data_IF_938232014637
#
_entry.id   IF_938232014637
#
_cell.length_a   1.000
_cell.length_b   1.000
_cell.length_c   1.000
_cell.angle_alpha   90.00
_cell.angle_beta   90.00
_cell.angle_gamma   90.00
#
_symmetry.space_group_name_H-M   'P 1'
#
loop_
_entity.id
_entity.type
_entity.pdbx_description
1 polymer ?
#
# COMPACT_ATOMS: atom_id res chain seq x y z
N UNK A 1 12.63 -3.95 23.81
CA UNK A 1 11.41 -2.79 22.48
C UNK A 1 12.55 -2.14 21.85
N UNK A 2 12.73 -2.48 20.74
CA UNK A 2 13.92 -1.35 19.99
C UNK A 2 12.98 -0.11 19.65
N UNK A 3 13.29 0.83 19.50
CA UNK A 3 12.69 1.95 19.44
C UNK A 3 12.60 2.33 18.04
N UNK A 4 11.23 2.79 17.61
CA UNK A 4 10.48 2.53 15.73
C UNK A 4 11.99 3.79 15.32
N UNK A 5 12.80 3.28 13.74
CA UNK A 5 12.96 3.99 13.15
C UNK A 5 12.65 4.73 12.06
N UNK A 6 12.47 6.05 12.24
CA UNK A 6 11.57 7.06 11.09
C UNK A 6 12.49 7.21 9.75
N UNK A 7 12.30 7.21 8.77
CA UNK A 7 12.70 7.14 7.58
C UNK A 7 12.13 7.89 6.66
N UNK A 8 12.65 9.16 6.07
CA UNK A 8 12.06 10.03 5.20
C UNK A 8 12.38 9.77 3.50
N UNK A 9 11.63 9.21 2.33
CA UNK A 9 12.40 9.19 1.29
C UNK A 9 11.33 9.95 0.39
N UNK A 10 12.04 10.74 -0.32
CA UNK A 10 11.57 11.25 -1.49
C UNK A 10 11.60 10.77 -3.04
N UNK A 11 10.17 10.71 -3.66
CA UNK A 11 10.64 9.91 -4.91
C UNK A 11 9.73 10.24 -6.26
N UNK A 12 10.23 9.98 -7.00
CA UNK A 12 10.11 10.13 -8.48
C UNK A 12 10.90 11.71 -8.81
N UNK A 13 9.61 12.64 -9.81
CA UNK A 13 10.20 13.81 -10.42
C UNK A 13 8.97 15.02 -9.30
N UNK A 14 8.14 14.03 -9.17
CA UNK A 14 7.13 14.92 -8.20
C UNK A 14 7.95 15.63 -6.37
N UNK A 15 8.71 14.36 -6.29
CA UNK A 15 9.57 14.28 -5.01
C UNK A 15 8.60 14.04 -3.67
N UNK A 16 7.49 13.38 -3.64
CA UNK A 16 6.65 12.74 -2.98
C UNK A 16 7.47 12.06 -1.90
N UNK A 17 7.12 12.32 -0.57
CA UNK A 17 7.13 12.02 0.34
C UNK A 17 6.90 10.54 1.00
N UNK A 18 7.82 9.47 0.88
CA UNK A 18 7.61 8.10 1.59
C UNK A 18 7.89 8.28 3.05
N UNK A 19 6.97 7.88 3.84
CA UNK A 19 7.81 7.57 5.52
C UNK A 19 7.85 6.03 5.47
N UNK A 20 8.68 5.55 5.66
CA UNK A 20 9.11 4.27 6.42
C UNK A 20 9.87 4.18 7.47
N UNK A 21 8.85 3.59 8.28
CA UNK A 21 9.28 2.68 10.20
C UNK A 21 9.54 1.78 10.00
N UNK A 22 10.90 1.22 10.93
CA UNK A 22 11.10 0.00 10.94
C UNK A 22 10.53 0.24 12.44
N UNK A 23 10.67 -1.25 13.04
CA UNK A 23 10.47 -1.39 14.45
C UNK A 23 8.87 -0.26 14.77
N UNK A 24 7.68 -0.74 14.19
CA UNK A 24 6.42 0.17 14.12
C UNK A 24 5.45 0.24 14.89
N UNK A 25 5.20 -1.28 15.61
CA UNK A 25 4.72 -1.94 16.67
C UNK A 25 5.63 -2.04 17.44
N UNK A 26 5.01 -2.11 19.13
CA UNK A 26 5.68 -2.20 19.91
C UNK A 26 6.07 -4.38 20.04
N UNK A 27 4.69 -4.57 19.91
CA UNK A 27 4.25 -6.02 19.89
C UNK A 27 4.06 -7.07 18.33
N UNK A 28 4.94 -6.87 17.53
CA UNK A 28 4.66 -7.29 16.35
C UNK A 28 3.96 -8.93 16.24
N UNK A 29 4.32 -9.46 16.90
CA UNK A 29 4.24 -10.85 17.28
C UNK A 29 3.06 -11.19 17.86
N UNK A 30 2.92 -10.60 18.93
CA UNK A 30 1.38 -10.87 19.33
C UNK A 30 0.00 -10.54 18.13
N UNK A 31 0.60 -9.23 17.34
CA UNK A 31 -0.08 -8.96 16.23
C UNK A 31 -0.59 -10.42 15.38
N UNK A 32 0.16 -11.04 14.87
CA UNK A 32 0.73 -12.37 14.25
C UNK A 32 -0.26 -13.18 14.59
N UNK A 33 -0.10 -13.96 16.10
CA UNK A 33 -0.75 -15.07 16.64
C UNK A 33 -2.21 -14.29 16.80
N UNK A 34 -2.58 -13.19 17.16
CA UNK A 34 -4.10 -13.13 16.54
C UNK A 34 -4.71 -13.10 15.68
N UNK A 35 -3.76 -12.49 14.41
CA UNK A 35 -4.16 -13.23 13.00
C UNK A 35 -4.05 -14.48 12.50
N UNK A 36 -3.71 -15.30 13.37
CA UNK A 36 -4.10 -17.01 12.88
C UNK A 36 -4.99 -17.67 13.79
N UNK A 37 -5.66 -16.58 14.53
CA UNK A 37 -6.68 -16.68 15.81
C UNK A 37 -8.01 -15.89 14.90
N UNK A 38 -8.32 -14.84 14.04
CA UNK A 38 -8.84 -14.09 13.87
C UNK A 38 -9.59 -14.80 12.18
N UNK A 39 -10.90 -14.66 11.75
CA UNK A 39 -11.94 -15.12 10.70
C UNK A 39 -11.66 -13.61 9.78
N UNK A 40 -10.79 -14.67 8.44
CA UNK A 40 -10.45 -13.50 7.21
C UNK A 40 -11.82 -13.93 6.14
N UNK A 41 -12.27 -12.52 5.85
CA UNK A 41 -12.79 -12.79 4.58
C UNK A 41 -12.72 -11.92 3.42
N UNK A 42 -13.48 -12.06 2.12
CA UNK A 42 -13.39 -12.01 0.97
C UNK A 42 -12.78 -9.90 1.20
N UNK A 43 -12.13 -9.51 0.71
CA UNK A 43 -11.47 -8.09 0.78
C UNK A 43 -12.41 -7.27 -0.21
N UNK A 44 -12.81 -5.72 0.37
CA UNK A 44 -13.72 -5.08 -0.70
C UNK A 44 -12.78 -3.81 -1.65
N UNK A 45 -13.40 -3.66 -2.33
CA UNK A 45 -12.67 -2.15 -2.45
C UNK A 45 -11.42 -2.60 -4.26
N UNK A 46 -11.68 -3.90 -4.31
CA UNK A 46 -10.71 -3.96 -5.73
C UNK A 46 -8.98 -4.86 -4.47
N UNK A 47 -9.27 -5.17 -3.04
CA UNK A 47 -7.79 -5.57 -2.98
C UNK A 47 -8.39 -7.31 -3.37
N UNK A 48 -7.10 -7.56 -3.68
CA UNK A 48 -6.56 -8.97 -4.33
C UNK A 48 -6.86 -9.96 -3.04
N UNK A 49 -7.83 -10.08 -2.25
CA UNK A 49 -7.33 -11.26 -1.17
C UNK A 49 -8.35 -10.81 -0.46
N UNK A 50 -7.87 -11.62 0.75
CA UNK A 50 -8.67 -11.55 2.28
C UNK A 50 -8.53 -10.33 2.76
N UNK A 51 -9.37 -9.93 4.17
CA UNK A 51 -9.34 -8.90 5.72
C UNK A 51 -9.82 -9.69 6.42
N UNK A 52 -9.44 -8.98 7.46
CA UNK A 52 -10.02 -8.83 8.98
C UNK A 52 -9.85 -7.70 9.76
N UNK A 53 -10.82 -7.83 10.92
CA UNK A 53 -10.93 -6.90 11.70
C UNK A 53 -9.41 -6.81 12.49
N UNK A 54 -8.47 -5.43 12.98
CA UNK A 54 -7.30 -5.35 14.00
C UNK A 54 -8.00 -5.80 15.76
N UNK A 55 -6.98 -6.07 16.23
CA UNK A 55 -7.25 -5.65 17.74
C UNK A 55 -7.30 -4.22 17.84
N UNK A 56 -8.24 -3.86 18.89
CA UNK A 56 -8.90 -2.71 19.32
C UNK A 56 -7.93 -2.09 19.89
N UNK A 57 -6.55 -2.51 20.00
CA UNK A 57 -5.04 -1.54 20.86
C UNK A 57 -4.52 -0.46 19.89
N UNK A 58 -4.65 -1.80 18.32
CA UNK A 58 -3.84 -1.93 17.15
C UNK A 58 -3.60 -0.10 16.82
N UNK A 59 -4.98 0.98 16.56
CA UNK A 59 -4.75 2.21 15.81
C UNK A 59 -3.89 2.90 17.54
N UNK A 60 -3.73 2.71 18.59
CA UNK A 60 -3.89 3.53 19.87
C UNK A 60 -2.51 2.99 19.95
N UNK A 61 -1.77 2.22 19.84
CA UNK A 61 -0.33 1.87 20.27
C UNK A 61 0.26 2.41 18.75
N UNK A 62 -0.10 2.67 17.56
CA UNK A 62 0.99 3.41 16.55
C UNK A 62 0.27 4.35 16.12
N UNK A 63 -0.11 4.55 17.17
CA UNK A 63 -0.71 6.49 16.42
C UNK A 63 0.45 7.34 17.55
N UNK A 64 1.19 7.61 18.20
CA UNK A 64 2.53 7.88 18.51
C UNK A 64 3.15 8.18 17.23
N UNK A 65 3.46 7.07 17.18
CA UNK A 65 4.86 6.92 16.09
C UNK A 65 4.51 7.26 14.79
N UNK A 66 3.13 7.24 14.66
CA UNK A 66 2.54 7.85 13.31
C UNK A 66 2.46 9.50 13.22
N UNK A 67 1.87 10.15 14.37
CA UNK A 67 1.86 11.69 14.16
C UNK A 67 3.31 11.77 14.08
N UNK A 68 4.56 11.24 14.70
CA UNK A 68 5.69 11.99 14.56
C UNK A 68 6.36 11.43 13.04
N UNK A 69 5.52 10.35 12.25
CA UNK A 69 6.30 10.44 11.14
C UNK A 69 5.31 11.28 9.58
N UNK A 70 3.89 11.80 9.91
CA UNK A 70 3.25 12.55 9.53
C UNK A 70 4.06 13.77 9.51
N UNK A 71 4.53 14.20 10.61
CA UNK A 71 5.06 15.55 11.06
C UNK A 71 6.18 15.33 10.11
N UNK A 72 7.03 14.58 10.21
CA UNK A 72 8.84 14.31 9.37
C UNK A 72 8.08 14.62 8.17
N UNK A 73 7.51 13.70 7.48
CA UNK A 73 7.43 13.47 6.27
C UNK A 73 6.21 14.43 5.13
N UNK A 74 5.45 14.89 6.00
CA UNK A 74 4.36 15.74 5.32
C UNK A 74 4.43 17.06 5.98
N UNK A 75 5.14 17.30 6.93
CA UNK A 75 4.77 18.68 7.80
C UNK A 75 3.65 18.98 8.06
N UNK A 76 2.95 17.68 8.56
CA UNK A 76 1.46 17.90 9.28
C UNK A 76 1.68 17.15 10.86
N UNK A 77 1.24 18.42 11.74
CA UNK A 77 1.86 18.44 12.97
C UNK A 77 -0.05 18.71 13.98
N UNK A 78 -0.95 18.33 12.91
CA UNK A 78 -2.42 18.95 13.19
C UNK A 78 -3.21 16.97 13.73
N UNK A 79 -4.41 17.69 13.80
CA UNK A 79 -4.88 15.88 13.57
C UNK A 79 -5.06 15.05 12.77
N UNK A 80 -4.94 13.78 13.28
CA UNK A 80 -5.72 13.08 11.87
C UNK A 80 -6.98 11.91 12.72
N UNK A 81 -7.49 11.77 11.37
CA UNK A 81 -8.67 11.09 11.74
C UNK A 81 -8.31 9.83 10.71
N UNK A 82 -8.84 8.56 11.41
CA UNK A 82 -8.77 7.02 10.52
C UNK A 82 -9.86 6.94 9.74
N UNK A 83 -9.79 6.23 8.95
CA UNK A 83 -10.85 5.87 7.94
C UNK A 83 -11.02 4.41 7.84
N UNK A 84 -10.20 3.90 7.73
CA UNK A 84 -10.08 1.92 7.84
C UNK A 84 -9.23 1.79 8.08
N UNK A 85 -8.88 0.69 9.02
CA UNK A 85 -8.11 -0.15 9.13
C UNK A 85 -8.25 -1.59 8.82
N UNK A 86 -7.47 -2.75 8.69
CA UNK A 86 -7.78 -3.88 8.53
C UNK A 86 -6.56 -5.16 8.53
N UNK A 87 -6.55 -6.23 8.90
CA UNK A 87 -5.56 -7.17 8.55
C UNK A 87 -5.58 -7.54 6.72
N UNK A 88 -4.83 -7.79 6.43
CA UNK A 88 -4.66 -7.89 4.49
C UNK A 88 -3.93 -9.15 4.06
N UNK A 89 -4.35 -10.09 3.65
CA UNK A 89 -3.57 -10.64 2.82
C UNK A 89 -3.62 -11.23 1.73
N UNK A 90 -2.85 -10.80 0.27
CA UNK A 90 -3.08 -11.34 -0.59
C UNK A 90 -3.17 -12.69 -0.95
N UNK A 91 -3.96 -13.26 -1.63
CA UNK A 91 -4.47 -14.28 -2.13
C UNK A 91 -5.15 -15.11 -3.33
N UNK A 92 -5.71 -13.67 -4.27
CA UNK A 92 -6.09 -13.89 -5.61
C UNK A 92 -4.99 -14.54 -6.28
N UNK A 93 -4.79 -15.60 -6.86
CA UNK A 93 -3.97 -16.06 -8.20
C UNK A 93 -3.98 -14.78 -9.20
N UNK A 94 -2.74 -14.77 -10.00
CA UNK A 94 -2.43 -14.10 -10.94
C UNK A 94 -3.38 -13.93 -12.45
N UNK A 95 -4.20 -15.56 -12.71
CA UNK A 95 -4.76 -15.51 -13.88
C UNK A 95 -6.61 -15.32 -13.58
N UNK A 96 -6.63 -14.76 -12.36
CA UNK A 96 -7.76 -14.41 -11.39
C UNK A 96 -7.84 -13.03 -11.08
N UNK A 97 -6.92 -11.97 -11.36
CA UNK A 97 -7.25 -10.67 -11.44
C UNK A 97 -7.60 -10.14 -12.23
N UNK A 98 -8.91 -9.62 -11.62
CA UNK A 98 -9.46 -8.02 -12.42
C UNK A 98 -8.40 -7.43 -13.26
N UNK A 99 -9.17 -6.59 -14.45
CA UNK A 99 -7.99 -5.53 -14.80
C UNK A 99 -7.65 -4.26 -14.02
N UNK A 100 -8.14 -3.99 -13.28
CA UNK A 100 -7.62 -2.82 -12.14
C UNK A 100 -6.90 -3.35 -11.31
N UNK A 101 -6.88 -4.78 -10.80
CA UNK A 101 -5.50 -5.25 -9.98
C UNK A 101 -4.48 -5.88 -11.05
N UNK A 102 -3.98 -5.56 -12.15
CA UNK A 102 -3.03 -5.89 -12.72
C UNK A 102 -1.93 -4.14 -13.59
N UNK A 103 -2.71 -3.31 -12.80
CA UNK A 103 -2.33 -1.88 -13.32
C UNK A 103 -1.93 -1.49 -11.95
N UNK A 104 -0.99 -0.20 -11.43
CA UNK A 104 -0.72 1.10 -10.81
C UNK A 104 -2.46 1.56 -10.72
N UNK A 105 -2.35 1.39 -8.89
CA UNK A 105 -3.23 2.19 -9.04
C UNK A 105 -3.41 3.32 -7.91
N UNK A 106 -3.92 4.52 -7.25
CA UNK A 106 -4.54 5.18 -6.34
C UNK A 106 -5.62 4.88 -5.34
N UNK A 107 -5.57 4.99 -4.13
CA UNK A 107 -6.86 4.61 -4.05
C UNK A 107 -7.84 5.56 -3.19
N UNK A 108 -7.89 7.03 -3.58
CA UNK A 108 -8.14 8.10 -3.79
C UNK A 108 -7.50 9.07 -4.49
N UNK A 109 -8.48 10.42 -4.62
CA UNK A 109 -7.65 11.31 -5.65
C UNK A 109 -7.69 12.89 -4.13
N UNK A 110 -7.68 12.48 -2.96
CA UNK A 110 -7.52 13.48 -2.03
C UNK A 110 -5.87 13.24 -1.16
N UNK A 111 -5.42 14.68 -1.66
CA UNK A 111 -4.49 14.24 -0.99
C UNK A 111 -3.85 14.43 0.27
N UNK A 112 -5.40 14.72 1.29
CA UNK A 112 -5.32 14.76 2.47
C UNK A 112 -5.51 13.45 2.95
N UNK A 113 -6.05 12.09 2.70
CA UNK A 113 -5.88 10.84 2.31
C UNK A 113 -4.97 10.29 2.71
N UNK A 114 -4.32 9.43 3.49
CA UNK A 114 -2.98 8.79 3.69
C UNK A 114 -3.10 7.42 3.87
N UNK A 115 -2.26 6.42 3.17
CA UNK A 115 -2.40 5.23 3.00
C UNK A 115 -0.94 4.64 4.03
N UNK A 116 -1.40 4.08 4.69
CA UNK A 116 -0.78 3.17 5.75
C UNK A 116 -0.25 1.46 4.98
N UNK A 117 0.79 0.96 4.73
CA UNK A 117 0.74 -0.51 4.74
C UNK A 117 1.87 -0.92 5.90
N UNK A 118 1.62 -1.62 6.62
CA UNK A 118 2.26 -2.30 7.72
C UNK A 118 2.81 -4.23 7.48
N UNK A 119 4.07 -4.15 7.34
CA UNK A 119 4.62 -5.57 6.52
C UNK A 119 4.91 -6.59 8.38
N UNK A 120 3.71 -7.85 8.28
CA UNK A 120 4.07 -8.41 9.57
C UNK A 120 4.62 -9.88 9.23
N UNK A 121 4.79 -9.79 8.05
CA UNK A 121 5.85 -11.36 6.97
C UNK A 121 6.95 -11.09 7.32
N UNK A 122 7.69 -12.09 8.51
CA UNK A 122 8.72 -11.80 8.73
C UNK A 122 9.64 -12.63 7.00
N UNK A 123 9.23 -13.58 6.32
CA UNK A 123 9.96 -14.02 5.39
C UNK A 123 9.74 -13.33 4.24
N UNK A 124 8.19 -12.41 4.13
CA UNK A 124 8.36 -11.89 2.83
C UNK A 124 9.08 -10.86 2.43
N UNK A 125 9.09 -11.39 1.12
CA UNK A 125 10.19 -10.23 0.14
C UNK A 125 9.92 -9.14 -0.77
N UNK A 126 8.38 -9.15 -0.79
CA UNK A 126 7.65 -8.48 -1.69
C UNK A 126 8.12 -6.84 -1.01
N UNK A 127 6.75 -5.95 -1.22
CA UNK A 127 6.32 -4.55 -1.11
C UNK A 127 5.85 -3.84 -0.97
N UNK A 128 6.28 -2.69 -1.60
CA UNK A 128 4.77 -1.39 -2.70
C UNK A 128 6.04 -1.01 -3.65
N UNK A 129 5.81 -1.32 -4.68
CA UNK A 129 6.45 -0.08 -5.84
C UNK A 129 5.31 0.53 -6.00
N UNK A 130 6.16 1.66 -6.89
CA UNK A 130 5.32 3.08 -6.96
C UNK A 130 5.55 3.61 -7.98
N UNK A 131 5.17 4.01 -9.44
CA UNK A 131 4.64 4.75 -10.46
C UNK A 131 4.60 5.91 -10.78
N UNK A 132 4.97 5.97 -12.08
CA UNK A 132 4.61 7.16 -13.01
C UNK A 132 4.13 6.58 -14.07
N UNK A 133 2.77 7.18 -14.50
CA UNK A 133 1.88 7.05 -15.68
C UNK A 133 2.96 7.68 -17.03
N UNK A 134 3.43 6.63 -18.42
CA UNK A 134 4.34 7.36 -19.06
C UNK A 134 3.43 8.09 -19.76
N UNK A 135 2.76 8.36 -20.17
CA UNK A 135 1.65 8.86 -21.38
C UNK A 135 1.43 10.63 -21.11
N UNK A 136 0.77 10.96 -19.53
CA UNK A 136 0.49 11.67 -18.99
C UNK A 136 1.85 12.25 -17.84
N UNK A 137 2.70 11.68 -17.96
CA UNK A 137 3.88 11.77 -16.56
C UNK A 137 3.20 12.04 -15.01
N UNK A 138 1.97 11.74 -14.77
CA UNK A 138 1.85 11.54 -13.48
C UNK A 138 2.44 10.72 -12.63
N UNK A 139 2.96 10.93 -11.05
CA UNK A 139 2.73 9.97 -10.30
C UNK A 139 1.92 10.26 -9.21
N UNK A 140 1.22 11.43 -8.81
CA UNK A 140 0.21 11.42 -8.43
C UNK A 140 -0.93 12.11 -8.90
N UNK A 141 -2.12 11.91 -9.01
CA UNK A 141 -3.19 11.99 -9.44
C UNK A 141 -4.73 12.11 -8.41
N UNK A 142 -4.32 13.78 -8.20
CA UNK A 142 -5.52 14.36 -7.58
C UNK A 142 -6.86 14.56 -8.51
N UNK A 143 -7.32 15.34 -7.19
CA UNK A 143 -8.84 15.56 -8.55
C UNK A 143 -8.76 16.23 -9.36
N UNK A 144 -8.04 17.32 -9.50
CA UNK A 144 -7.85 18.02 -10.79
C UNK A 144 -6.93 17.21 -12.26
N UNK A 145 -6.24 16.29 -11.77
CA UNK A 145 -5.44 15.59 -12.70
C UNK A 145 -6.56 14.01 -13.23
N UNK A 146 -7.38 13.70 -12.23
CA UNK A 146 -8.07 12.22 -12.37
C UNK A 146 -8.45 12.13 -13.80
N UNK A 147 -9.57 13.39 -14.02
CA UNK A 147 -10.13 13.49 -15.61
C UNK A 147 -8.98 13.14 -16.75
N UNK A 148 -8.15 13.40 -16.64
CA UNK A 148 -7.15 13.39 -17.33
C UNK A 148 -6.56 12.26 -17.16
N UNK A 149 -6.36 11.67 -16.20
CA UNK A 149 -5.47 10.39 -16.03
C UNK A 149 -6.11 9.59 -16.77
N UNK A 150 -7.88 9.28 -16.23
CA UNK A 150 -8.38 7.71 -16.57
C UNK A 150 -8.91 7.88 -18.28
N UNK A 151 -8.71 9.45 -18.44
CA UNK A 151 -9.18 9.49 -19.93
C UNK A 151 -8.33 9.20 -20.99
N UNK A 152 -6.89 9.14 -20.34
CA UNK A 152 -5.55 8.84 -21.51
C UNK A 152 -5.68 7.07 -20.93
N UNK A 153 -5.50 6.41 -19.99
CA UNK A 153 -5.39 5.08 -19.34
C UNK A 153 -6.71 4.57 -20.34
N UNK A 154 -7.51 4.60 -20.24
CA UNK A 154 -8.88 3.93 -20.84
C UNK A 154 -8.50 3.77 -22.60
N UNK A 155 -8.12 4.92 -22.95
CA UNK A 155 -8.17 4.94 -24.83
C UNK A 155 -6.64 4.66 -24.91
N UNK A 156 -5.48 4.03 -23.93
CA UNK A 156 -4.09 3.41 -24.07
C UNK A 156 -4.87 1.69 -24.27
N UNK A 157 -6.05 1.57 -23.41
CA UNK A 157 -6.02 -0.01 -22.89
C UNK A 157 -7.08 -0.49 -24.23
N UNK A 158 -8.25 0.42 -24.60
CA UNK A 158 -8.68 0.30 -25.50
C UNK A 158 -7.80 -0.29 -27.14
N UNK A 159 -6.95 0.63 -27.06
CA UNK A 159 -6.42 0.52 -28.39
C UNK A 159 -4.69 -0.17 -28.36
N UNK A 160 -4.15 -0.61 -26.99
CA UNK A 160 -2.65 -1.29 -26.68
C UNK A 160 -3.21 -2.43 -26.17
N UNK A 161 -4.56 -2.85 -25.94
CA UNK A 161 -5.05 -4.06 -25.21
C UNK A 161 -4.86 -3.81 -24.05
N UNK A 162 -5.34 -5.07 -22.79
CA UNK A 162 -5.45 -4.59 -21.15
C UNK A 162 -3.92 -5.87 -20.86
N UNK A 163 -3.38 -5.13 -20.42
CA UNK A 163 -1.94 -5.91 -19.74
C UNK A 163 -2.28 -7.39 -19.39
N UNK A 164 -1.44 -8.02 -19.42
CA UNK A 164 -1.52 -9.72 -19.02
C UNK A 164 -2.06 -10.20 -17.99
N UNK A 165 -2.55 -11.15 -17.88
CA UNK A 165 -2.90 -11.56 -16.43
C UNK A 165 -1.59 -11.67 -15.12
N UNK A 166 -1.82 -11.08 -13.98
CA UNK A 166 -0.42 -10.74 -13.29
C UNK A 166 -0.60 -9.98 -12.59
N UNK A 167 -0.18 -9.81 -11.11
CA UNK A 167 0.71 -8.17 -10.63
C UNK A 167 1.62 -7.59 -11.02
N UNK A 168 1.47 -6.14 -10.97
CA UNK A 168 2.56 -5.15 -11.48
C UNK A 168 3.55 -5.52 -11.27
N UNK A 169 4.76 -6.44 -12.19
CA UNK A 169 6.36 -6.57 -11.54
C UNK A 169 7.16 -5.21 -12.64
N UNK A 170 7.87 -4.39 -11.55
CA UNK A 170 8.52 -3.85 -12.56
C UNK A 170 8.06 -2.33 -13.69
N UNK A 171 8.30 -2.10 -14.74
CA UNK A 171 7.84 -0.83 -15.14
C UNK A 171 7.50 -1.73 -16.59
N UNK A 172 6.31 -1.37 -17.07
CA UNK A 172 5.76 -1.34 -18.37
C UNK A 172 5.33 -0.89 -19.40
N UNK A 173 4.54 -0.76 -20.48
CA UNK A 173 4.25 0.00 -21.40
C UNK A 173 3.51 1.22 -21.08
N UNK A 174 2.58 0.99 -19.97
CA UNK A 174 2.12 2.20 -19.31
C UNK A 174 2.74 3.09 -18.28
N UNK A 175 3.74 2.05 -17.46
CA UNK A 175 4.01 2.92 -16.69
C UNK A 175 5.60 2.58 -16.17
N UNK A 176 5.91 3.42 -15.87
CA UNK A 176 7.71 3.15 -15.32
C UNK A 176 7.76 3.12 -13.77
N UNK A 177 8.25 1.95 -13.51
CA UNK A 177 8.41 2.10 -11.65
C UNK A 177 9.64 2.64 -11.47
N UNK A 178 9.14 4.01 -10.42
CA UNK A 178 10.01 5.06 -9.99
C UNK A 178 10.95 4.87 -8.81
N UNK A 179 10.11 4.03 -7.87
CA UNK A 179 11.02 3.52 -6.82
C UNK A 179 10.19 2.19 -6.18
N UNK A 180 10.65 1.45 -5.52
CA UNK A 180 10.34 0.26 -4.12
C UNK A 180 10.67 0.48 -3.35
N UNK A 181 10.13 -0.23 -1.80
CA UNK A 181 10.41 -0.19 -0.60
C UNK A 181 10.23 -1.70 -0.47
N UNK A 182 10.73 -2.23 -0.29
CA UNK A 182 10.87 -4.12 0.33
C UNK A 182 10.38 -3.63 1.58
N UNK A 183 9.27 -5.00 1.82
CA UNK A 183 8.89 -5.17 2.90
C UNK A 183 10.27 -5.71 3.94
N UNK A 184 9.95 -5.49 5.01
CA UNK A 184 10.35 -5.93 6.23
C UNK A 184 9.34 -6.27 7.40
N UNK A 185 9.59 -7.18 7.96
CA UNK A 185 8.97 -7.55 9.87
C UNK A 185 8.90 -6.00 10.26
N UNK A 186 7.58 -5.95 10.68
CA UNK A 186 7.29 -5.11 11.48
C UNK A 186 7.47 -3.07 10.70
N UNK A 187 7.80 -3.64 9.83
CA UNK A 187 8.00 -2.11 9.02
C UNK A 187 6.72 -1.74 7.93
N UNK A 188 6.45 -0.35 8.51
CA UNK A 188 5.06 0.09 8.10
C UNK A 188 5.86 1.84 6.60
N UNK A 189 5.26 1.53 5.85
CA UNK A 189 4.94 2.93 4.63
C UNK A 189 3.95 3.61 4.79
N UNK A 190 3.73 5.12 5.12
CA UNK A 190 2.90 5.84 4.92
C UNK A 190 3.58 6.94 3.94
N UNK A 191 2.24 6.88 2.61
CA UNK A 191 2.10 8.03 1.88
C UNK A 191 1.00 8.49 1.44
N UNK A 192 0.80 9.37 -0.08
CA UNK A 192 -0.76 9.90 -0.09
C UNK A 192 -1.24 8.50 -0.95
N UNK A 193 -2.57 8.43 -0.54
CA UNK A 193 -3.40 7.48 -1.19
C UNK A 193 -3.43 7.86 -3.09
N UNK A 194 -3.20 9.60 -3.18
CA UNK A 194 -3.44 9.41 -4.48
C UNK A 194 -1.81 9.34 -5.56
N UNK A 195 -0.93 8.73 -4.62
CA UNK A 195 0.23 8.02 -5.81
C UNK A 195 -0.23 6.83 -6.30
N UNK A 196 0.42 7.09 -7.36
CA UNK A 196 0.65 5.75 -8.17
C UNK A 196 1.17 4.51 -7.84
N UNK A 197 0.43 3.53 -7.35
CA UNK A 197 1.72 2.30 -6.81
C UNK A 197 0.74 1.02 -6.64
N UNK A 198 1.47 0.06 -6.18
CA UNK A 198 1.13 -1.33 -6.43
C UNK A 198 1.57 -2.10 -4.94
N UNK A 199 1.31 -3.22 -4.88
CA UNK A 199 1.62 -4.54 -4.14
C UNK A 199 2.89 -4.79 -5.66
N UNK A 200 4.01 -5.07 -4.56
CA UNK A 200 5.09 -5.54 -5.18
C UNK A 200 5.58 -6.98 -4.83
N UNK A 201 4.18 -7.61 -5.59
CA UNK A 201 4.32 -9.12 -5.22
C UNK A 201 5.24 -9.96 -6.28
N UNK A 202 5.68 -10.85 -5.88
CA UNK A 202 7.32 -11.59 -6.47
C UNK A 202 6.20 -12.50 -7.28
N UNK A 203 6.55 -13.20 -8.23
CA UNK A 203 6.18 -14.19 -9.20
C UNK A 203 5.67 -15.33 -8.31
N UNK A 204 6.52 -15.79 -7.42
CA UNK A 204 7.02 -17.14 -6.74
C UNK A 204 6.15 -16.36 -5.22
N UNK A 205 5.32 -15.78 -4.85
CA UNK A 205 5.02 -15.27 -3.92
C UNK A 205 4.05 -16.32 -3.45
N UNK A 206 3.97 -16.17 -2.10
CA UNK A 206 2.76 -17.96 -1.31
C UNK A 206 1.46 -16.64 -1.53
N UNK A 207 0.09 -17.20 -2.12
CA UNK A 207 -0.78 -16.50 -2.17
C UNK A 207 -1.40 -17.36 -0.72
N UNK A 208 -0.62 -17.76 0.21
CA UNK A 208 -1.61 -18.35 0.86
C UNK A 208 -2.67 -17.64 1.96
N UNK A 209 -3.80 -18.32 1.88
CA UNK A 209 -5.04 -17.35 2.73
C UNK A 209 -4.42 -17.63 4.72
N UNK A 210 -4.03 -18.35 4.82
CA UNK A 210 -3.24 -18.63 6.17
C UNK A 210 -1.80 -17.81 6.11
N UNK A 211 -3.10 -16.60 7.44
CA UNK A 211 -1.84 -15.44 8.00
C UNK A 211 0.13 -15.69 8.65
N UNK A 212 0.42 -17.05 8.81
CA UNK A 212 1.35 -17.37 9.27
C UNK A 212 2.50 -17.40 8.19
N UNK A 213 1.63 -17.85 6.51
CA UNK A 213 2.51 -18.14 5.40
C UNK A 213 2.48 -16.94 4.58
N UNK A 214 1.03 -16.33 4.07
CA UNK A 214 0.76 -15.80 3.25
C UNK A 214 1.36 -14.39 3.75
N UNK A 215 1.51 -13.38 2.48
CA UNK A 215 1.51 -12.20 2.82
C UNK A 215 0.69 -11.06 3.55
N UNK A 216 0.92 -11.25 4.99
CA UNK A 216 0.07 -10.74 5.94
C UNK A 216 0.41 -9.24 6.37
N UNK A 217 -0.05 -8.29 6.06
CA UNK A 217 0.12 -6.69 6.07
C UNK A 217 -1.11 -6.62 7.46
N UNK A 218 -1.14 -5.11 7.35
CA UNK A 218 -2.11 -4.25 8.12
C UNK A 218 -2.11 -3.35 7.14
N UNK A 219 -3.19 -2.98 6.49
CA UNK A 219 -3.64 -1.82 5.77
C UNK A 219 -4.77 -1.01 6.37
N UNK A 220 -3.81 0.33 6.19
CA UNK A 220 -4.96 1.32 6.96
C UNK A 220 -4.87 2.63 6.01
N UNK A 221 -6.29 3.40 6.51
CA UNK A 221 -6.09 4.28 5.62
C UNK A 221 -6.61 5.77 6.47
N UNK A 222 -6.05 7.19 6.92
CA UNK A 222 -6.21 7.97 7.36
C UNK A 222 -6.17 9.07 6.65
N UNK A 223 -7.13 10.35 7.19
CA UNK A 223 -7.54 11.91 6.94
C UNK A 223 -6.68 12.22 7.24
N UNK A 224 -5.54 13.67 6.59
CA UNK A 224 -5.16 14.51 7.98
C UNK A 224 -5.82 15.67 8.01
N UNK A 225 -6.90 16.23 9.15
CA UNK A 225 -7.26 17.28 9.70
C UNK A 225 -6.86 18.41 9.87
#
# INVERSE_FOLDING_TARGET
MTAPDIAVRRIGREGQPIAIIDAFHPDPDTLRRLAAETAFRPGVHHYPGIRADLPADYLTDVAPVLETALAHAFGHDDGMAWIDASYSIVTTPPDRLTLPQRLPHMDAVDLRRIALVHYLSPEDRDGTAFFRHRSTGFETVDQARSPIYFGQLNAELRHGGAPEPGYVAGSTRLFEEIDRIDARYNRALVYRSALLHSGAIAPDAVLSADPVRGRLTVTAFLSLT
#
